data_IF_954056754475
#
_entry.id   IF_954056754475
#
_cell.length_a   1.000
_cell.length_b   1.000
_cell.length_c   1.000
_cell.angle_alpha   90.00
_cell.angle_beta   90.00
_cell.angle_gamma   90.00
#
_symmetry.space_group_name_H-M   'P 1'
#
loop_
_entity.id
_entity.type
_entity.pdbx_description
1 polymer ?
#
# COMPACT_ATOMS: atom_id res chain seq x y z
N UNK A 1 0.25 -24.61 -3.46
CA UNK A 1 0.29 -23.41 -4.12
C UNK A 1 0.37 -22.27 -3.13
N UNK A 2 1.57 -21.41 -2.78
CA UNK A 2 1.79 -20.10 -1.57
C UNK A 2 1.20 -18.85 -2.22
N UNK A 3 -0.15 -18.81 -1.57
CA UNK A 3 -0.47 -17.18 -2.16
C UNK A 3 -0.26 -16.67 -1.57
N UNK A 4 0.77 -15.34 -1.97
CA UNK A 4 1.13 -13.91 -1.39
C UNK A 4 0.52 -12.99 -1.90
N UNK A 5 -1.26 -12.74 -1.21
CA UNK A 5 -1.90 -11.44 -1.38
C UNK A 5 -1.48 -10.40 -1.31
N UNK A 6 -1.33 -9.20 -2.80
CA UNK A 6 -1.45 -7.67 -2.35
C UNK A 6 -2.72 -7.37 -1.82
N UNK A 7 -2.27 -6.23 -0.35
CA UNK A 7 -3.38 -5.71 0.18
C UNK A 7 -3.55 -4.53 0.07
N UNK A 8 -4.64 -3.98 -0.16
CA UNK A 8 -4.70 -2.10 -0.61
C UNK A 8 -5.65 -1.67 0.91
N UNK A 9 -5.60 -1.22 1.72
CA UNK A 9 -6.25 -0.49 2.71
C UNK A 9 -6.13 1.09 2.86
N UNK A 10 -7.29 1.71 3.42
CA UNK A 10 -7.40 2.85 3.56
C UNK A 10 -6.27 3.31 5.23
N UNK A 11 -5.77 2.31 5.60
CA UNK A 11 -5.29 2.60 7.40
C UNK A 11 -3.76 2.15 6.40
N UNK A 12 -3.62 1.78 5.40
CA UNK A 12 -2.29 0.96 5.76
C UNK A 12 -1.42 1.75 4.14
N UNK A 13 -2.54 1.74 3.25
CA UNK A 13 -2.08 1.98 2.06
C UNK A 13 -2.02 0.42 1.30
N UNK A 14 -0.77 0.59 0.37
CA UNK A 14 -0.45 -0.96 0.34
C UNK A 14 0.31 -1.56 1.09
N UNK A 15 0.49 -3.45 1.11
CA UNK A 15 1.03 -3.89 1.89
C UNK A 15 0.92 -5.39 1.31
N UNK A 16 2.45 -6.49 1.53
CA UNK A 16 2.25 -7.74 1.24
C UNK A 16 2.41 -8.41 3.06
N UNK A 17 2.40 -7.30 3.64
CA UNK A 17 2.15 -8.15 5.19
C UNK A 17 0.49 -8.03 5.81
N UNK A 18 0.12 -9.10 6.18
CA UNK A 18 -1.02 -9.54 6.34
C UNK A 18 -1.46 -8.71 8.05
N UNK A 19 -0.30 -9.09 8.81
CA UNK A 19 -0.79 -8.95 10.40
C UNK A 19 -0.53 -7.00 10.38
N UNK A 20 0.41 -6.61 9.12
CA UNK A 20 0.45 -5.05 9.28
C UNK A 20 -1.23 -4.58 8.61
N UNK A 21 -1.87 -5.42 7.27
CA UNK A 21 -2.95 -4.77 6.73
C UNK A 21 -4.13 -4.43 8.17
N UNK A 22 -3.72 -5.75 9.06
CA UNK A 22 -5.24 -6.07 10.01
C UNK A 22 -5.08 -5.38 11.40
N UNK A 23 -3.97 -4.84 11.71
CA UNK A 23 -3.57 -4.95 12.75
C UNK A 23 -4.57 -3.55 13.73
N UNK A 24 -5.16 -3.10 12.42
CA UNK A 24 -6.56 -2.19 13.27
C UNK A 24 -7.97 -2.19 12.60
N UNK A 25 -7.73 -3.35 12.48
CA UNK A 25 -9.20 -3.94 11.89
C UNK A 25 -10.41 -3.42 12.71
N UNK A 26 -10.51 -3.15 14.09
CA UNK A 26 -11.08 -2.44 14.97
C UNK A 26 -11.53 -0.92 14.74
N UNK A 27 -10.36 -0.35 13.93
CA UNK A 27 -10.51 1.01 13.90
C UNK A 27 -11.46 1.60 12.63
N UNK A 28 -12.79 2.10 12.83
CA UNK A 28 -13.34 3.00 11.94
C UNK A 28 -12.78 3.39 10.74
N UNK A 29 -12.87 3.38 9.52
CA UNK A 29 -12.15 4.57 8.51
C UNK A 29 -13.77 4.92 8.36
N UNK A 30 -13.61 6.53 8.65
CA UNK A 30 -14.24 7.40 8.86
C UNK A 30 -14.36 8.08 7.59
N UNK A 31 -15.12 7.42 6.37
CA UNK A 31 -15.60 8.27 5.15
C UNK A 31 -16.05 9.78 5.24
N UNK A 32 -14.84 10.56 4.60
CA UNK A 32 -14.96 12.00 4.77
C UNK A 32 -13.75 12.57 6.05
N UNK A 33 -13.18 12.22 6.64
CA UNK A 33 -12.05 12.35 7.12
C UNK A 33 -10.27 11.60 6.57
N UNK A 34 -10.04 13.17 6.56
CA UNK A 34 -8.33 12.81 5.84
C UNK A 34 -7.65 11.76 6.59
N UNK A 35 -7.69 10.23 6.25
CA UNK A 35 -7.06 8.89 7.54
C UNK A 35 -5.11 9.59 6.85
N UNK A 36 -4.85 8.92 7.78
CA UNK A 36 -3.07 9.58 7.26
C UNK A 36 -2.58 7.89 7.41
N UNK A 37 -2.37 7.31 5.90
CA UNK A 37 -1.69 5.68 6.43
C UNK A 37 -0.58 6.22 7.57
N UNK A 38 -0.92 4.50 7.63
CA UNK A 38 0.01 4.38 9.13
C UNK A 38 1.37 3.46 8.58
N UNK A 39 1.59 3.78 7.14
CA UNK A 39 2.67 3.53 6.24
C UNK A 39 3.48 4.24 6.05
N UNK A 40 4.45 4.95 6.76
CA UNK A 40 5.10 6.19 6.10
C UNK A 40 5.65 6.43 4.44
N UNK A 41 6.03 4.90 4.19
CA UNK A 41 6.81 4.38 2.82
C UNK A 41 5.31 4.39 1.75
N UNK A 42 4.35 4.71 2.46
CA UNK A 42 2.80 4.75 1.30
C UNK A 42 3.23 6.04 0.83
N UNK A 43 3.43 5.09 -1.17
CA UNK A 43 3.81 5.97 -2.04
C UNK A 43 1.87 7.19 -2.43
N UNK A 44 0.96 6.29 -1.64
CA UNK A 44 -0.26 6.95 -1.96
C UNK A 44 -0.54 7.53 -0.64
N UNK A 45 -0.97 8.34 -0.24
CA UNK A 45 -1.69 8.92 0.72
C UNK A 45 -3.29 8.69 0.07
N UNK A 46 -4.38 7.83 -0.26
CA UNK A 46 -5.19 8.44 -0.59
C UNK A 46 -6.22 8.80 -0.50
N UNK A 47 -5.68 10.35 0.26
CA UNK A 47 -6.65 11.75 0.23
C UNK A 47 -5.88 12.31 -0.07
N UNK A 48 -4.81 12.71 -0.77
CA UNK A 48 -3.12 13.64 -1.17
C UNK A 48 -3.93 13.49 -2.27
N UNK A 49 -4.32 13.14 -3.33
CA UNK A 49 -4.56 12.91 -4.70
C UNK A 49 -3.48 13.92 -5.45
N UNK A 50 -2.49 14.85 -4.84
CA UNK A 50 -2.42 15.75 -5.54
C UNK A 50 -1.09 15.39 -6.62
N UNK A 51 -0.36 14.53 -6.41
CA UNK A 51 0.81 13.82 -6.95
C UNK A 51 0.21 13.04 -7.85
N UNK A 52 -0.95 12.74 -8.00
CA UNK A 52 -1.38 10.96 -8.54
C UNK A 52 -1.76 11.52 -10.01
N UNK A 53 -0.69 11.65 -10.65
CA UNK A 53 -0.50 11.98 -12.35
C UNK A 53 0.07 10.34 -12.91
N UNK A 54 -0.54 10.81 -14.32
CA UNK A 54 -0.63 9.05 -15.16
C UNK A 54 0.98 9.47 -15.54
N UNK A 55 1.93 10.51 -15.49
CA UNK A 55 3.48 10.39 -15.70
C UNK A 55 3.80 9.41 -14.50
N UNK A 56 3.46 9.95 -13.23
CA UNK A 56 3.79 9.78 -11.78
C UNK A 56 4.13 8.09 -11.67
N UNK A 57 2.58 7.45 -12.02
CA UNK A 57 2.21 6.29 -12.04
C UNK A 57 2.73 5.47 -13.23
N UNK A 58 3.38 5.67 -14.46
CA UNK A 58 4.26 5.03 -15.10
C UNK A 58 5.51 5.24 -14.81
N UNK A 59 6.04 6.11 -14.68
CA UNK A 59 7.66 5.98 -14.12
C UNK A 59 8.27 6.14 -13.18
N UNK A 60 7.69 6.27 -11.67
CA UNK A 60 7.43 6.23 -10.31
C UNK A 60 7.57 4.74 -10.55
N UNK A 61 8.63 3.87 -9.48
CA UNK A 61 8.51 2.44 -9.35
C UNK A 61 7.78 2.80 -7.74
N UNK A 62 6.75 1.62 -7.16
CA UNK A 62 6.77 1.39 -5.75
C UNK A 62 8.10 0.55 -5.66
N UNK A 63 9.51 0.75 -4.22
CA UNK A 63 10.36 0.10 -4.42
C UNK A 63 10.03 -1.45 -3.38
N UNK A 64 9.29 -1.32 -2.39
CA UNK A 64 8.70 -2.17 -1.75
C UNK A 64 8.18 -3.49 -2.54
N UNK A 65 6.79 -2.61 -3.63
CA UNK A 65 6.91 -3.48 -4.50
C UNK A 65 7.08 -4.15 -5.82
N UNK A 66 7.93 -4.11 -5.86
CA UNK A 66 9.12 -4.17 -6.85
C UNK A 66 9.48 -5.30 -6.07
N UNK A 67 9.87 -5.47 -4.69
CA UNK A 67 10.82 -6.20 -4.03
C UNK A 67 10.31 -7.27 -3.78
N UNK A 68 8.75 -7.20 -3.55
CA UNK A 68 7.89 -8.13 -3.21
C UNK A 68 8.40 -9.12 -4.51
N UNK A 69 7.62 -8.52 -6.27
CA UNK A 69 7.59 -9.07 -6.93
C UNK A 69 8.76 -9.88 -7.61
N UNK A 70 9.61 -9.75 -6.77
CA UNK A 70 11.14 -10.15 -7.41
C UNK A 70 12.12 -10.65 -6.42
N UNK A 71 11.66 -10.64 -5.05
CA UNK A 71 12.05 -11.76 -4.11
C UNK A 71 11.49 -13.46 -4.20
N UNK A 72 11.12 -13.69 -5.34
CA UNK A 72 11.04 -15.20 -5.77
C UNK A 72 11.64 -15.31 -6.98
N UNK A 73 13.02 -14.42 -7.67
CA UNK A 73 13.82 -14.91 -8.74
C UNK A 73 15.23 -15.35 -8.47
N UNK A 74 15.42 -15.81 -7.06
CA UNK A 74 16.53 -16.48 -6.58
C UNK A 74 16.44 -17.55 -5.63
N UNK A 75 15.36 -18.38 -5.61
CA UNK A 75 15.40 -19.48 -5.12
C UNK A 75 14.80 -20.85 -6.11
#
# INVERSE_FOLDING_TARGET
>A
RKCNPLIVSGHTGWTDDREFAFRHKDKLCISGKKQKPHDPTAPYDGYDEREDTEEKARNMRLPKAWDCMHKNTEQ
#
